data_IF_001282618517
#
_entry.id   IF_001282618517
#
_cell.length_a   1.000
_cell.length_b   1.000
_cell.length_c   1.000
_cell.angle_alpha   90.00
_cell.angle_beta   90.00
_cell.angle_gamma   90.00
#
_symmetry.space_group_name_H-M   'P 1'
#
loop_
_entity.id
_entity.type
_entity.pdbx_description
1 polymer ?
#
# COMPACT_ATOMS: atom_id res chain seq x y z
N UNK A 1 -16.08 14.34 41.64
CA UNK A 1 -15.19 13.92 41.26
C UNK A 1 -15.54 13.39 40.02
N UNK A 2 -14.94 13.52 38.81
CA UNK A 2 -15.26 12.89 37.85
C UNK A 2 -14.40 11.28 37.38
N UNK A 3 -15.25 10.59 36.96
CA UNK A 3 -14.89 9.44 36.76
C UNK A 3 -14.94 9.00 35.70
N UNK A 4 -13.46 8.16 35.27
CA UNK A 4 -13.37 8.24 33.30
C UNK A 4 -12.93 6.59 33.68
N UNK A 5 -12.83 6.13 32.35
CA UNK A 5 -12.40 4.49 32.33
C UNK A 5 -10.95 4.87 31.15
N UNK A 6 -9.86 4.77 31.26
CA UNK A 6 -9.02 4.54 30.60
C UNK A 6 -8.58 3.39 29.68
N UNK A 7 -8.10 2.81 28.56
CA UNK A 7 -8.00 2.14 27.75
C UNK A 7 -6.48 1.97 28.13
N UNK A 8 -5.67 0.33 28.92
CA UNK A 8 -4.72 -0.20 29.07
C UNK A 8 -4.52 -1.57 29.01
N UNK A 9 -3.80 -1.36 27.82
CA UNK A 9 -3.38 -2.52 26.91
C UNK A 9 -4.67 -3.30 26.72
N UNK A 10 -5.05 -4.71 27.02
CA UNK A 10 -6.68 -5.04 27.21
C UNK A 10 -7.66 -5.10 27.76
N UNK A 11 -7.38 -3.70 28.94
CA UNK A 11 -8.32 -3.61 29.97
C UNK A 11 -8.76 -1.80 30.52
N UNK A 12 -10.06 -1.44 30.74
CA UNK A 12 -9.75 -0.50 31.50
C UNK A 12 -9.71 -0.56 32.72
N UNK A 13 -8.66 1.15 33.11
CA UNK A 13 -8.25 1.34 33.94
C UNK A 13 -9.28 2.43 34.33
N UNK A 14 -9.79 2.58 35.96
CA UNK A 14 -10.82 3.37 36.25
C UNK A 14 -9.65 4.53 36.76
N UNK A 15 -10.11 5.80 36.18
CA UNK A 15 -9.68 7.41 36.62
C UNK A 15 -10.64 7.82 37.58
N UNK A 16 -10.23 8.34 38.51
CA UNK A 16 -10.74 9.47 39.06
C UNK A 16 -9.99 11.08 39.38
N UNK A 17 -10.83 11.98 38.80
CA UNK A 17 -9.94 13.14 38.68
C UNK A 17 -11.18 14.42 39.44
N UNK A 18 -10.52 15.39 40.47
CA UNK A 18 -11.47 16.10 41.30
C UNK A 18 -11.74 17.00 40.23
N UNK A 19 -12.83 17.48 40.26
CA UNK A 19 -13.82 18.00 39.53
C UNK A 19 -13.12 19.88 39.10
N UNK A 20 -12.37 20.28 40.06
CA UNK A 20 -12.00 21.33 40.19
C UNK A 20 -10.37 21.53 39.42
N UNK A 21 -9.75 19.95 39.05
CA UNK A 21 -9.01 19.72 38.08
C UNK A 21 -9.33 19.84 36.81
N UNK A 22 -10.59 19.41 36.34
CA UNK A 22 -11.07 18.88 35.18
C UNK A 22 -10.97 20.28 34.52
N UNK A 23 -10.51 20.46 33.21
CA UNK A 23 -10.51 21.88 32.21
C UNK A 23 -11.54 21.00 31.18
N UNK A 24 -11.93 19.69 30.89
CA UNK A 24 -12.64 19.42 29.67
C UNK A 24 -12.21 18.02 29.23
N UNK A 25 -13.32 17.41 28.36
CA UNK A 25 -12.80 15.69 27.96
C UNK A 25 -12.90 16.17 26.41
N UNK A 26 -11.59 15.35 25.51
CA UNK A 26 -11.59 15.87 24.29
C UNK A 26 -11.76 13.59 23.99
N UNK A 27 -12.93 13.85 22.96
CA UNK A 27 -12.96 12.65 22.98
C UNK A 27 -13.37 12.37 21.29
N UNK A 28 -13.01 11.49 20.24
CA UNK A 28 -13.26 11.60 18.78
C UNK A 28 -14.75 11.82 18.80
N UNK A 29 -15.08 12.40 17.89
CA UNK A 29 -16.63 12.87 16.89
C UNK A 29 -17.18 11.39 16.73
N UNK A 30 -18.24 11.00 17.00
CA UNK A 30 -19.14 9.94 16.88
C UNK A 30 -19.08 9.90 15.53
N UNK A 31 -19.13 8.94 14.90
CA UNK A 31 -19.51 8.82 13.34
C UNK A 31 -20.42 7.83 13.09
N UNK A 32 -21.20 7.80 12.17
CA UNK A 32 -22.42 6.93 11.90
C UNK A 32 -21.73 5.77 11.25
N UNK A 33 -21.73 4.35 12.03
CA UNK A 33 -20.62 3.29 11.04
C UNK A 33 -21.60 2.62 9.81
N UNK A 34 -21.00 2.16 8.54
CA UNK A 34 -21.99 1.83 7.74
C UNK A 34 -22.75 0.94 8.39
N UNK A 35 -23.99 0.71 7.52
CA UNK A 35 -25.15 -0.55 8.30
C UNK A 35 -24.82 -1.66 7.82
N UNK A 36 -24.80 -1.36 6.58
CA UNK A 36 -24.25 -2.74 5.53
C UNK A 36 -23.11 -2.66 4.90
N UNK A 37 -21.99 -3.23 5.52
CA UNK A 37 -20.59 -3.56 5.45
C UNK A 37 -20.38 -4.40 3.96
N UNK A 38 -21.00 -5.36 4.19
CA UNK A 38 -21.18 -6.39 3.06
C UNK A 38 -21.53 -5.72 1.29
N UNK A 39 -22.69 -5.36 1.55
CA UNK A 39 -23.37 -4.64 0.16
C UNK A 39 -22.01 -2.88 -0.01
N UNK A 40 -21.46 -2.44 1.21
CA UNK A 40 -20.06 -1.57 0.33
C UNK A 40 -19.35 -2.31 0.01
N UNK A 41 -18.66 -3.70 0.51
CA UNK A 41 -17.69 -3.81 -0.55
C UNK A 41 -17.78 -4.76 -1.73
N UNK A 42 -19.17 -5.34 -1.69
CA UNK A 42 -19.96 -5.71 -3.14
C UNK A 42 -19.79 -4.88 -4.10
N UNK A 43 -19.81 -3.52 -4.00
CA UNK A 43 -20.14 -2.21 -4.50
C UNK A 43 -18.67 -2.05 -4.84
N UNK A 44 -17.60 -2.05 -3.82
CA UNK A 44 -16.35 -1.61 -4.15
C UNK A 44 -15.64 -2.69 -4.98
N UNK A 45 -16.15 -4.15 -4.72
CA UNK A 45 -15.65 -5.38 -5.90
C UNK A 45 -16.20 -5.18 -7.31
N UNK A 46 -17.34 -4.72 -7.37
CA UNK A 46 -17.47 -4.30 -9.34
C UNK A 46 -16.94 -3.30 -9.38
N UNK A 47 -16.44 -2.09 -8.92
CA UNK A 47 -15.21 -1.26 -9.29
C UNK A 47 -14.21 -2.35 -9.78
N UNK A 48 -13.74 -2.60 -8.93
CA UNK A 48 -12.78 -3.49 -8.97
C UNK A 48 -12.71 -4.21 -10.28
N UNK A 49 -13.52 -4.93 -10.61
CA UNK A 49 -14.22 -6.07 -12.00
C UNK A 49 -13.36 -5.29 -12.90
N UNK A 50 -14.59 -4.27 -13.00
CA UNK A 50 -14.16 -2.81 -14.24
C UNK A 50 -12.73 -2.81 -14.68
N UNK A 51 -11.86 -2.32 -13.25
CA UNK A 51 -10.48 -1.93 -13.08
C UNK A 51 -9.55 -3.26 -13.74
N UNK A 52 -10.10 -4.60 -13.42
CA UNK A 52 -9.31 -5.59 -13.61
C UNK A 52 -9.01 -6.19 -14.65
N UNK A 53 -10.21 -5.51 -15.56
CA UNK A 53 -10.73 -6.01 -16.92
C UNK A 53 -9.25 -6.18 -18.20
N UNK A 54 -9.02 -7.01 -18.25
CA UNK A 54 -8.05 -7.21 -19.44
C UNK A 54 -6.53 -7.24 -18.18
N UNK A 55 -6.37 -7.41 -17.35
CA UNK A 55 -5.30 -7.90 -16.61
C UNK A 55 -5.44 -8.73 -15.92
N UNK A 56 -3.94 -9.33 -16.18
CA UNK A 56 -4.07 -11.21 -15.63
C UNK A 56 -3.15 -11.03 -14.46
N UNK A 57 -2.16 -10.02 -14.02
CA UNK A 57 -0.65 -10.54 -13.18
C UNK A 57 -1.05 -9.13 -12.16
N UNK A 58 -2.01 -9.81 -11.04
CA UNK A 58 -2.34 -9.12 -9.98
C UNK A 58 -1.77 -8.89 -8.66
N UNK A 59 -1.30 -7.70 -8.36
CA UNK A 59 -0.82 -7.75 -6.97
C UNK A 59 -1.53 -7.07 -6.21
N UNK A 60 -2.18 -7.94 -4.90
CA UNK A 60 -2.93 -7.44 -3.70
C UNK A 60 -1.64 -6.96 -2.66
N UNK A 61 -1.64 -5.86 -2.01
CA UNK A 61 -1.01 -5.64 -1.14
C UNK A 61 -1.91 -5.06 0.18
N UNK A 62 -1.52 -6.12 1.04
CA UNK A 62 -2.41 -5.76 2.50
C UNK A 62 -1.86 -5.06 3.56
N UNK A 63 -2.37 -4.69 4.71
CA UNK A 63 -1.65 -4.48 5.85
C UNK A 63 -0.91 -4.98 6.81
N UNK A 64 0.10 -5.20 7.49
CA UNK A 64 0.41 -6.05 8.47
C UNK A 64 -0.09 -6.72 9.86
N UNK A 65 0.40 -7.17 10.81
CA UNK A 65 -0.23 -7.39 12.08
C UNK A 65 -0.21 -6.45 12.46
N UNK A 66 0.20 -4.99 12.25
CA UNK A 66 0.41 -4.10 13.30
C UNK A 66 -0.76 -2.77 13.14
N UNK A 67 -2.09 -3.28 12.54
CA UNK A 67 -3.08 -2.34 11.86
C UNK A 67 -4.06 -3.57 12.32
N UNK A 68 -5.35 -3.16 12.76
CA UNK A 68 -6.66 -3.79 12.95
C UNK A 68 -7.28 -3.69 11.79
N UNK A 69 -6.63 -3.80 10.30
CA UNK A 69 -7.70 -3.83 9.49
C UNK A 69 -8.20 -5.25 8.78
N UNK A 70 -9.64 -5.48 8.87
CA UNK A 70 -10.41 -6.68 8.53
C UNK A 70 -9.89 -7.03 6.90
N UNK A 71 -8.92 -7.36 6.91
CA UNK A 71 -8.61 -8.02 5.17
C UNK A 71 -9.80 -8.90 4.65
N UNK A 72 -9.31 -9.99 5.42
CA UNK A 72 -10.41 -11.27 5.32
C UNK A 72 -11.62 -10.76 4.79
N UNK A 73 -11.87 -9.72 5.46
CA UNK A 73 -13.63 -9.22 4.98
C UNK A 73 -13.80 -7.89 3.43
N UNK A 74 -12.50 -7.59 4.16
CA UNK A 74 -12.26 -6.54 2.61
C UNK A 74 -11.79 -7.37 1.30
N UNK A 75 -11.37 -8.75 1.60
CA UNK A 75 -11.09 -9.65 0.07
C UNK A 75 -11.95 -10.57 -0.11
N UNK A 76 -12.26 -11.11 0.41
CA UNK A 76 -14.00 -11.85 0.23
C UNK A 76 -14.66 -11.87 -0.94
N UNK A 77 -15.09 -10.83 -1.18
CA UNK A 77 -16.13 -9.77 -2.31
C UNK A 77 -14.82 -10.07 -3.84
N UNK A 78 -13.91 -9.61 -3.09
CA UNK A 78 -12.53 -9.47 -4.81
C UNK A 78 -12.21 -11.19 -5.41
N UNK A 79 -11.96 -12.43 -3.90
CA UNK A 79 -12.08 -13.51 -4.48
C UNK A 79 -12.53 -14.20 -5.33
N UNK A 80 -13.78 -13.63 -6.28
CA UNK A 80 -14.41 -14.18 -7.42
C UNK A 80 -13.97 -13.96 -8.47
N UNK A 81 -13.13 -12.37 -8.54
CA UNK A 81 -12.77 -11.79 -9.73
C UNK A 81 -11.11 -12.30 -9.73
N UNK A 82 -10.91 -12.69 -8.50
CA UNK A 82 -9.46 -13.06 -8.53
C UNK A 82 -9.08 -14.43 -9.42
N UNK A 83 -10.21 -15.40 -9.47
CA UNK A 83 -10.18 -16.45 -10.39
C UNK A 83 -9.43 -16.40 -11.64
N UNK A 84 -8.77 -17.39 -11.79
CA UNK A 84 -8.24 -17.66 -13.43
C UNK A 84 -7.06 -16.62 -13.76
N UNK A 85 -6.99 -15.83 -12.37
CA UNK A 85 -5.62 -14.76 -12.87
C UNK A 85 -4.18 -15.25 -11.88
N UNK A 86 -3.52 -14.94 -12.29
CA UNK A 86 -2.16 -15.04 -11.71
C UNK A 86 -2.11 -13.61 -10.56
N UNK A 87 -2.16 -14.28 -9.20
CA UNK A 87 -2.65 -13.11 -7.95
C UNK A 87 -1.26 -13.69 -7.19
N UNK A 88 -0.51 -12.10 -6.59
CA UNK A 88 0.03 -12.37 -5.76
C UNK A 88 -0.06 -11.38 -4.25
N UNK A 89 0.11 -11.62 -3.11
CA UNK A 89 -0.42 -11.00 -1.85
C UNK A 89 0.77 -10.58 -1.26
N UNK A 90 0.94 -9.53 -1.02
CA UNK A 90 2.29 -8.79 -0.69
C UNK A 90 2.18 -8.25 0.49
N UNK A 91 2.31 -8.54 1.87
CA UNK A 91 2.25 -8.09 3.29
C UNK A 91 3.02 -6.64 3.30
N UNK A 92 2.35 -5.70 3.79
CA UNK A 92 3.44 -4.02 3.68
C UNK A 92 3.71 -3.87 4.81
N UNK A 93 4.82 -4.44 5.15
CA UNK A 93 5.54 -4.61 6.63
C UNK A 93 6.04 -2.94 6.74
N UNK A 94 6.55 -2.72 6.01
CA UNK A 94 7.55 -1.46 5.72
C UNK A 94 8.75 -1.52 6.67
N UNK A 95 9.14 -1.33 7.97
CA UNK A 95 10.21 -1.66 8.79
C UNK A 95 10.17 -2.29 9.60
N UNK A 96 8.75 -2.97 9.91
CA UNK A 96 8.92 -3.85 10.86
C UNK A 96 8.79 -5.43 10.19
N UNK A 97 9.04 -6.04 11.40
CA UNK A 97 9.79 -7.98 11.08
C UNK A 97 8.30 -8.30 10.37
N UNK A 98 8.68 -9.90 9.55
CA UNK A 98 7.66 -11.02 9.04
C UNK A 98 7.00 -11.21 10.34
N UNK A 99 5.54 -11.07 10.11
CA UNK A 99 4.40 -11.85 10.80
C UNK A 99 4.99 -13.43 11.43
N UNK A 100 4.65 -13.72 12.36
CA UNK A 100 4.36 -15.14 12.66
C UNK A 100 3.21 -16.00 12.17
N UNK A 101 3.07 -16.84 11.97
CA UNK A 101 1.67 -18.23 11.36
C UNK A 101 1.03 -17.35 11.74
N UNK A 102 0.43 -17.38 13.32
CA UNK A 102 -0.58 -17.12 14.00
C UNK A 102 -1.20 -15.03 13.75
N UNK A 103 -0.40 -14.47 13.31
CA UNK A 103 -0.74 -13.18 12.85
C UNK A 103 -0.84 -13.14 11.31
N UNK A 104 -0.16 -14.02 10.62
CA UNK A 104 -0.58 -14.59 9.26
C UNK A 104 -2.14 -14.87 9.15
N UNK A 105 -2.55 -15.57 10.42
CA UNK A 105 -3.74 -16.07 10.20
C UNK A 105 -4.88 -15.12 10.39
N UNK A 106 -4.19 -13.74 11.66
CA UNK A 106 -5.30 -12.82 11.82
C UNK A 106 -5.11 -12.41 10.62
N UNK A 107 -4.13 -11.60 10.08
CA UNK A 107 -4.28 -10.50 8.40
C UNK A 107 -5.02 -11.16 7.52
N UNK A 108 -4.96 -12.59 7.02
CA UNK A 108 -6.12 -13.08 6.31
C UNK A 108 -6.77 -13.75 6.56
N UNK A 109 -6.97 -14.50 7.84
CA UNK A 109 -8.38 -14.88 7.77
C UNK A 109 -7.50 -16.48 7.39
N UNK A 110 -8.59 -17.83 8.21
CA UNK A 110 -7.85 -19.12 7.69
C UNK A 110 -8.27 -19.72 6.59
N UNK A 111 -9.06 -19.38 5.27
CA UNK A 111 -9.69 -19.50 4.69
C UNK A 111 -9.11 -19.13 3.48
N UNK A 112 -8.71 -17.76 3.34
CA UNK A 112 -7.91 -17.19 2.28
C UNK A 112 -6.30 -17.55 2.48
N UNK A 113 -5.78 -17.34 3.55
CA UNK A 113 -4.67 -18.55 3.91
C UNK A 113 -4.50 -19.41 3.18
N UNK A 114 -5.45 -20.63 3.90
CA UNK A 114 -5.41 -21.83 3.36
C UNK A 114 -5.32 -21.60 1.20
N UNK A 115 -6.54 -20.68 0.68
CA UNK A 115 -6.63 -20.81 -0.81
C UNK A 115 -4.68 -20.51 -1.36
N UNK A 116 -4.57 -18.99 -0.53
CA UNK A 116 -3.46 -18.55 -0.97
C UNK A 116 -2.20 -18.23 -0.70
N UNK A 117 -1.85 -19.31 0.23
CA UNK A 117 -0.20 -19.32 0.65
C UNK A 117 0.89 -19.73 0.33
N UNK A 118 0.43 -19.71 -0.79
CA UNK A 118 1.74 -20.23 -2.16
C UNK A 118 1.90 -18.83 -2.85
N UNK A 119 1.04 -17.73 -2.91
CA UNK A 119 1.08 -16.78 -3.14
C UNK A 119 1.44 -15.28 -2.28
N UNK A 120 1.38 -16.04 -1.33
CA UNK A 120 1.95 -14.45 0.25
C UNK A 120 3.20 -14.35 0.05
N UNK A 121 3.78 -13.08 0.20
CA UNK A 121 5.00 -12.89 0.06
C UNK A 121 4.51 -11.76 0.93
N UNK A 122 6.16 -11.73 1.75
CA UNK A 122 6.34 -10.58 2.68
C UNK A 122 7.69 -9.48 2.20
N UNK A 123 6.98 -8.10 2.80
CA UNK A 123 8.20 -7.38 2.30
C UNK A 123 9.57 -7.04 3.09
N UNK A 124 10.64 -7.26 2.48
CA UNK A 124 11.71 -6.65 3.33
C UNK A 124 12.43 -5.62 3.05
N UNK A 125 12.20 -4.59 3.58
CA UNK A 125 12.55 -2.97 3.42
C UNK A 125 14.55 -3.14 3.33
N UNK A 126 14.86 -4.18 3.87
CA UNK A 126 16.45 -4.40 4.34
C UNK A 126 16.88 -5.30 3.04
N UNK A 127 15.93 -5.99 1.98
CA UNK A 127 16.48 -6.87 0.87
C UNK A 127 17.05 -6.02 0.10
N UNK A 128 17.79 -5.47 -0.74
CA UNK A 128 18.23 -4.92 -1.74
C UNK A 128 18.00 -5.61 -3.19
N UNK A 129 17.91 -6.33 -3.13
CA UNK A 129 18.09 -7.85 -3.99
C UNK A 129 16.14 -8.04 -4.44
N UNK A 130 15.51 -7.48 -3.61
CA UNK A 130 13.82 -7.73 -3.87
C UNK A 130 13.43 -6.55 -3.99
N UNK A 131 14.39 -4.78 -4.43
CA UNK A 131 13.94 -4.09 -3.79
C UNK A 131 14.04 -3.20 -5.58
N UNK A 132 13.84 -2.47 -6.66
CA UNK A 132 14.07 -1.91 -7.54
C UNK A 132 13.82 -0.32 -7.37
N UNK A 133 14.55 0.30 -8.59
CA UNK A 133 15.05 1.92 -8.36
C UNK A 133 13.77 2.64 -9.24
N UNK A 134 13.07 3.02 -8.53
CA UNK A 134 11.50 3.83 -9.41
C UNK A 134 11.57 5.46 -9.60
N UNK A 135 13.05 5.74 -9.16
CA UNK A 135 13.40 7.28 -9.73
C UNK A 135 13.44 8.03 -8.76
N UNK A 136 13.31 9.81 -8.46
CA UNK A 136 14.13 10.51 -7.65
C UNK A 136 12.67 11.58 -7.44
N UNK A 137 12.43 11.32 -5.92
CA UNK A 137 11.12 12.85 -6.07
C UNK A 137 11.65 14.02 -6.33
N UNK A 138 11.18 15.23 -5.92
CA UNK A 138 11.51 16.56 -6.61
C UNK A 138 12.11 17.09 -5.19
N UNK A 139 12.26 16.58 -4.18
CA UNK A 139 12.96 16.87 -2.76
C UNK A 139 14.10 16.16 -2.62
N UNK A 140 14.88 15.00 -3.93
CA UNK A 140 16.10 14.87 -4.28
C UNK A 140 15.73 13.24 -3.60
N UNK A 141 14.64 12.77 -2.75
CA UNK A 141 15.05 12.16 -2.36
C UNK A 141 14.86 10.26 -3.40
N UNK A 142 15.50 9.36 -3.00
CA UNK A 142 15.82 8.47 -4.27
C UNK A 142 14.69 7.38 -3.49
N UNK A 143 13.69 6.41 -4.47
CA UNK A 143 12.34 6.03 -4.29
C UNK A 143 12.93 4.40 -4.49
N UNK A 144 12.67 3.72 -3.78
CA UNK A 144 13.35 1.94 -4.19
C UNK A 144 11.95 1.50 -3.28
N UNK A 145 10.88 0.35 -4.71
CA UNK A 145 9.78 -0.14 -4.33
C UNK A 145 10.67 -1.56 -4.24
N UNK A 146 9.48 -2.75 -3.38
CA UNK A 146 9.76 -4.19 -3.84
C UNK A 146 9.22 -4.35 -5.25
N UNK A 147 10.49 -5.41 -5.99
CA UNK A 147 10.49 -5.50 -7.50
C UNK A 147 9.09 -6.47 -7.76
N UNK A 148 8.00 -6.67 -6.96
CA UNK A 148 6.73 -7.65 -7.11
C UNK A 148 5.46 -6.33 -8.04
N UNK A 149 6.15 -5.06 -7.78
CA UNK A 149 5.57 -3.69 -8.69
C UNK A 149 6.07 -3.91 -9.90
N UNK A 150 7.21 -4.61 -10.57
CA UNK A 150 7.39 -4.84 -11.58
C UNK A 150 6.63 -6.26 -12.70
N UNK A 151 6.29 -6.82 -11.88
CA UNK A 151 5.88 -7.98 -12.65
C UNK A 151 4.13 -7.34 -12.78
N UNK A 152 3.42 -6.84 -12.02
CA UNK A 152 1.69 -6.44 -12.11
C UNK A 152 1.73 -6.02 -13.24
N UNK A 153 0.53 -5.88 -12.92
CA UNK A 153 -0.51 -5.21 -14.36
C UNK A 153 -1.61 -4.74 -13.78
N UNK A 154 -2.05 -5.02 -12.65
CA UNK A 154 -2.77 -4.25 -12.13
C UNK A 154 -2.36 -4.11 -10.57
N UNK A 155 -2.87 -3.21 -9.47
CA UNK A 155 -2.22 -3.19 -7.81
C UNK A 155 -3.57 -3.06 -7.39
N UNK A 156 -4.22 -4.02 -6.30
CA UNK A 156 -5.49 -3.70 -5.41
C UNK A 156 -4.14 -3.34 -3.72
N UNK A 157 -5.19 -2.01 -3.41
CA UNK A 157 -4.49 -2.06 -2.11
C UNK A 157 -5.39 -2.34 -1.00
N UNK A 158 -5.45 -2.86 0.00
CA UNK A 158 -6.21 -3.23 0.75
C UNK A 158 -5.58 -2.59 2.07
N UNK A 159 -6.21 -1.70 2.98
CA UNK A 159 -5.42 -0.50 3.86
C UNK A 159 -6.85 -0.20 5.25
N UNK A 160 -6.41 0.03 6.49
CA UNK A 160 -7.53 0.82 6.93
C UNK A 160 -6.88 2.20 6.61
N UNK A 161 -7.83 3.44 6.61
CA UNK A 161 -7.84 4.87 7.30
C UNK A 161 -7.91 5.21 8.31
N UNK A 162 -6.63 6.08 9.51
CA UNK A 162 -7.04 6.49 10.48
C UNK A 162 -6.18 7.21 10.40
N UNK A 163 -6.15 8.44 11.25
CA UNK A 163 -5.58 9.86 11.69
C UNK A 163 -4.68 9.36 12.27
N UNK A 164 -3.40 9.98 11.66
CA UNK A 164 -2.37 10.09 11.79
C UNK A 164 -1.28 10.87 12.27
N UNK A 165 -0.55 11.05 13.38
CA UNK A 165 0.13 12.14 14.47
C UNK A 165 0.97 12.86 13.14
N UNK A 166 1.72 12.38 12.32
CA UNK A 166 2.75 13.12 11.34
C UNK A 166 2.23 13.11 10.28
N UNK A 167 1.61 12.00 9.69
CA UNK A 167 1.47 11.25 7.74
C UNK A 167 -0.31 12.24 7.84
N UNK A 168 -0.76 12.73 8.48
CA UNK A 168 -2.43 13.30 8.17
C UNK A 168 -3.06 11.51 8.95
N UNK A 169 -3.06 10.97 7.83
CA UNK A 169 -3.83 9.95 7.72
C UNK A 169 -3.15 8.68 7.23
N UNK A 170 -3.30 7.14 7.45
CA UNK A 170 -2.79 6.03 7.10
C UNK A 170 -3.64 5.96 5.89
N UNK A 171 -3.57 4.80 5.30
CA UNK A 171 -3.95 4.02 4.02
C UNK A 171 -3.83 5.09 2.47
N UNK A 172 -3.95 4.31 1.51
CA UNK A 172 -4.04 4.90 0.06
C UNK A 172 -2.59 4.81 -0.40
N UNK A 173 -1.72 5.87 -0.23
CA UNK A 173 -0.46 6.33 -0.44
C UNK A 173 0.67 5.24 0.71
N UNK A 174 0.29 5.16 1.67
CA UNK A 174 1.14 4.43 2.62
C UNK A 174 1.37 3.07 2.69
N UNK A 175 0.34 2.57 1.75
CA UNK A 175 0.57 1.40 1.29
C UNK A 175 2.04 0.41 0.60
N UNK A 176 2.24 2.11 -0.27
CA UNK A 176 3.35 2.04 -1.21
C UNK A 176 4.52 2.27 0.16
N UNK A 177 4.55 4.09 0.52
CA UNK A 177 5.78 4.30 1.00
C UNK A 177 4.92 4.89 2.61
N UNK A 178 5.03 4.25 3.65
CA UNK A 178 6.36 3.02 3.84
C UNK A 178 6.01 1.47 3.48
N UNK A 179 4.81 1.35 2.85
CA UNK A 179 4.51 0.22 3.17
C UNK A 179 5.24 -1.09 2.70
N UNK A 180 5.73 -1.00 1.19
CA UNK A 180 6.48 -1.88 0.57
C UNK A 180 7.71 -0.68 0.04
N UNK A 181 8.28 0.00 0.53
CA UNK A 181 9.44 0.97 0.27
C UNK A 181 11.02 0.41 1.10
N UNK A 182 11.89 0.77 0.03
CA UNK A 182 13.22 0.53 0.48
C UNK A 182 13.57 1.34 2.24
N UNK A 183 14.18 0.74 3.25
CA UNK A 183 14.71 1.27 4.41
C UNK A 183 15.10 2.66 4.02
N UNK A 184 16.04 2.86 3.05
CA UNK A 184 16.83 4.55 2.66
C UNK A 184 15.44 5.41 2.42
N UNK A 185 14.78 4.71 1.34
CA UNK A 185 13.57 5.81 1.18
C UNK A 185 12.62 5.94 2.42
N UNK A 186 11.82 5.27 3.02
CA UNK A 186 11.35 5.61 4.14
C UNK A 186 12.17 6.11 5.27
N UNK A 187 13.60 6.20 5.74
CA UNK A 187 14.24 6.96 6.74
C UNK A 187 14.14 8.50 6.33
N UNK A 188 14.58 8.70 4.93
CA UNK A 188 14.80 9.88 3.81
C UNK A 188 12.86 10.63 4.35
N UNK A 189 12.04 9.94 3.72
CA UNK A 189 11.18 10.03 3.74
C UNK A 189 10.48 10.90 5.22
N UNK A 190 10.93 9.97 6.42
CA UNK A 190 10.45 10.08 7.72
C UNK A 190 11.57 11.73 8.56
N UNK A 191 13.12 11.43 8.03
CA UNK A 191 13.34 12.78 8.24
C UNK A 191 12.91 14.09 7.70
N UNK A 192 12.18 14.29 6.85
CA UNK A 192 11.10 15.12 6.14
C UNK A 192 10.23 15.56 7.32
N UNK A 193 9.83 14.60 8.11
CA UNK A 193 8.64 15.27 8.82
C UNK A 193 9.07 16.01 9.85
N UNK A 194 10.26 16.40 10.33
CA UNK A 194 10.70 16.81 11.30
C UNK A 194 11.23 18.23 10.65
N UNK A 195 11.34 18.41 9.39
CA UNK A 195 11.67 19.47 8.71
C UNK A 195 10.20 20.88 9.08
N UNK A 196 10.79 22.01 9.25
CA UNK A 196 10.45 23.36 9.33
C UNK A 196 9.16 23.70 7.94
N UNK A 197 9.63 22.98 6.75
CA UNK A 197 8.74 23.03 5.59
C UNK A 197 7.78 22.07 5.47
N UNK A 198 7.82 21.08 6.84
CA UNK A 198 6.45 19.58 7.18
C UNK A 198 5.33 20.75 7.60
N UNK A 199 3.95 20.46 6.37
CA UNK A 199 2.54 21.25 7.06
C UNK A 199 1.92 19.70 7.40
N UNK A 200 1.61 19.65 8.69
CA UNK A 200 0.14 19.20 9.17
C UNK A 200 -0.61 18.97 7.75
N UNK A 201 -1.25 18.04 7.85
CA UNK A 201 -1.72 17.47 6.74
C UNK A 201 -3.43 18.01 6.95
N UNK A 202 -3.68 19.25 7.50
CA UNK A 202 -4.80 20.04 7.32
C UNK A 202 -4.83 20.86 6.50
N UNK A 203 -4.10 21.26 5.47
CA UNK A 203 -3.43 22.03 4.23
C UNK A 203 -4.52 21.74 3.46
N UNK A 204 -5.43 22.12 2.51
CA UNK A 204 -6.22 21.57 1.69
C UNK A 204 -5.51 21.34 -0.08
N UNK A 205 -3.77 21.36 0.19
CA UNK A 205 -3.50 21.12 -0.69
C UNK A 205 -2.56 20.17 -0.79
N UNK A 206 -2.65 19.14 0.27
CA UNK A 206 -2.46 17.28 0.17
C UNK A 206 -2.58 16.65 -0.98
N UNK A 207 -2.66 17.35 -2.14
CA UNK A 207 -3.08 16.20 -3.42
C UNK A 207 -2.16 14.89 -3.22
N UNK A 208 -2.91 13.89 -3.38
CA UNK A 208 -2.40 12.56 -3.94
C UNK A 208 -1.44 13.11 -5.12
N UNK A 209 -0.38 13.24 -5.29
CA UNK A 209 0.79 13.47 -6.08
C UNK A 209 0.78 12.09 -6.82
N UNK A 210 1.16 12.21 -8.11
CA UNK A 210 1.42 10.71 -8.62
C UNK A 210 2.59 10.09 -8.19
N UNK A 211 2.73 9.14 -7.62
CA UNK A 211 3.59 7.69 -7.12
C UNK A 211 4.17 7.42 -8.52
N UNK A 212 4.02 7.85 -9.33
CA UNK A 212 4.04 6.66 -10.90
C UNK A 212 4.89 8.05 -11.91
N UNK A 213 5.95 7.38 -12.36
CA UNK A 213 6.51 8.00 -14.00
C UNK A 213 5.43 7.75 -14.97
N UNK A 214 4.71 7.97 -15.76
CA UNK A 214 3.79 7.49 -17.06
C UNK A 214 4.81 6.58 -17.52
N UNK A 215 4.09 5.36 -17.37
CA UNK A 215 4.34 3.95 -18.19
C UNK A 215 3.28 3.64 -19.00
N UNK A 216 3.82 3.80 -20.13
CA UNK A 216 2.85 3.27 -21.56
C UNK A 216 1.87 2.07 -20.52
N UNK A 217 0.50 2.25 -20.74
CA UNK A 217 -0.68 1.42 -20.39
C UNK A 217 -1.03 1.60 -19.17
N UNK A 218 -0.33 2.29 -18.32
CA UNK A 218 -1.25 2.12 -16.91
C UNK A 218 -2.22 3.71 -16.39
N UNK A 219 -3.36 3.73 -16.30
CA UNK A 219 -4.35 4.69 -16.11
C UNK A 219 -4.41 4.57 -14.43
N UNK A 220 -4.31 6.07 -13.75
CA UNK A 220 -4.87 5.66 -12.57
C UNK A 220 -6.67 6.24 -12.24
N UNK A 221 -7.26 5.27 -12.26
CA UNK A 221 -9.02 5.15 -11.75
C UNK A 221 -9.16 6.37 -11.52
N UNK A 222 -9.91 7.45 -11.96
CA UNK A 222 -10.37 8.31 -10.67
C UNK A 222 -11.95 8.02 -10.25
N UNK A 223 -12.08 7.95 -9.20
CA UNK A 223 -13.38 8.16 -8.69
C UNK A 223 -13.95 9.42 -8.83
N UNK A 224 -14.79 9.94 -9.86
CA UNK A 224 -15.17 11.12 -10.07
C UNK A 224 -16.08 11.30 -8.56
N UNK A 225 -15.48 12.41 -7.95
CA UNK A 225 -16.83 12.76 -6.72
C UNK A 225 -17.83 13.81 -7.56
N UNK A 226 -18.84 12.84 -7.77
CA UNK A 226 -19.98 14.33 -8.11
C UNK A 226 -20.01 15.08 -6.58
N UNK A 227 -19.85 16.40 -6.81
CA UNK A 227 -20.29 17.10 -6.17
C UNK A 227 -21.80 16.90 -5.98
N UNK A 228 -22.64 16.78 -5.74
CA UNK A 228 -24.24 17.29 -5.74
C UNK A 228 -24.18 18.57 -4.81
N UNK A 229 -24.40 19.45 -5.59
CA UNK A 229 -24.33 20.70 -5.27
C UNK A 229 -26.56 20.58 -4.70
N UNK A 230 -27.13 20.51 -3.63
CA UNK A 230 -28.36 20.50 -3.92
C UNK A 230 -28.71 22.04 -3.92
N UNK A 231 -28.98 23.12 -5.31
CA UNK A 231 -30.17 23.92 -5.73
C UNK A 231 -31.24 23.40 -5.92
N UNK A 232 -32.39 24.55 -5.62
CA UNK A 232 -33.75 23.85 -5.28
C UNK A 232 -34.30 24.08 -6.68
N UNK A 233 -34.99 22.90 -7.10
CA UNK A 233 -35.47 22.61 -8.24
C UNK A 233 -36.72 23.80 -8.43
N UNK A 234 -37.19 24.85 -9.44
CA UNK A 234 -38.00 25.94 -9.74
C UNK A 234 -38.32 24.80 -10.94
N UNK A 235 -39.47 24.91 -11.18
CA UNK A 235 -39.99 23.54 -12.56
C UNK A 235 -39.33 24.59 -13.89
N UNK A 236 -39.43 24.14 -14.65
CA UNK A 236 -39.59 24.66 -16.22
C UNK A 236 -40.78 24.42 -16.88
N UNK A 237 -41.97 24.86 -17.85
CA UNK A 237 -42.57 24.01 -18.62
C UNK A 237 -41.97 24.63 -20.03
N UNK A 238 -42.45 23.44 -20.89
CA UNK A 238 -42.62 23.27 -22.39
C UNK A 238 -41.97 24.10 -23.22
N UNK A 239 -41.09 23.25 -23.96
CA UNK A 239 -41.34 23.20 -25.95
C UNK A 239 -40.59 23.50 -26.75
N UNK A 240 -40.06 22.51 -27.62
CA UNK A 240 -39.63 23.28 -29.28
C UNK A 240 -38.57 22.93 -29.77
N UNK A 241 -38.28 21.61 -30.56
CA UNK A 241 -38.19 21.61 -31.57
C UNK A 241 -36.50 21.82 -31.80
N UNK A 242 -35.87 20.65 -32.71
CA UNK A 242 -35.23 20.54 -33.84
C UNK A 242 -34.14 21.19 -34.32
N UNK A 243 -32.63 21.14 -34.73
CA UNK A 243 -32.71 20.87 -35.77
C UNK A 243 -30.97 20.66 -36.01
N UNK A 244 -30.10 19.95 -36.95
CA UNK A 244 -28.95 19.30 -37.21
C UNK A 244 -27.95 20.49 -37.39
N UNK A 245 -27.00 20.01 -37.62
CA UNK A 245 -25.70 20.52 -38.35
C UNK A 245 -24.48 19.56 -37.96
N UNK A 246 -23.79 18.50 -38.71
CA UNK A 246 -22.88 17.93 -39.14
C UNK A 246 -21.37 18.45 -39.50
N UNK A 247 -20.43 19.25 -38.74
CA UNK A 247 -19.13 19.33 -39.57
C UNK A 247 -18.17 18.70 -38.93
N UNK A 248 -17.59 17.55 -39.19
CA UNK A 248 -16.11 17.61 -40.10
C UNK A 248 -14.56 17.74 -39.69
N UNK A 249 -14.18 17.08 -39.07
CA UNK A 249 -12.52 17.03 -38.98
C UNK A 249 -11.73 17.79 -39.95
N UNK A 250 -10.36 18.39 -40.11
CA UNK A 250 -9.67 18.06 -40.76
C UNK A 250 -8.63 17.21 -40.19
N UNK A 251 -8.01 16.55 -40.85
CA UNK A 251 -6.83 15.58 -40.21
C UNK A 251 -5.16 16.08 -41.04
N UNK A 252 -4.07 16.57 -40.35
CA UNK A 252 -2.54 16.12 -41.10
C UNK A 252 -1.96 16.67 -39.49
N UNK A 253 -0.67 16.39 -39.64
CA UNK A 253 0.39 14.97 -40.91
C UNK A 253 1.72 15.40 -39.71
N UNK A 254 1.74 13.59 -40.17
CA UNK A 254 3.12 13.13 -39.66
C UNK A 254 4.80 14.19 -39.70
N UNK A 255 5.73 13.34 -39.01
CA UNK A 255 6.85 14.36 -39.50
C UNK A 255 8.04 13.10 -38.60
N UNK A 256 8.45 12.83 -39.43
CA UNK A 256 9.48 12.01 -38.74
C UNK A 256 10.82 12.71 -38.94
N UNK A 257 11.91 12.26 -37.72
CA UNK A 257 13.10 12.90 -37.84
C UNK A 257 13.70 12.07 -36.93
N UNK A 258 14.72 10.93 -37.79
CA UNK A 258 16.15 10.27 -37.00
C UNK A 258 17.20 11.13 -36.41
N UNK A 259 17.22 10.14 -35.69
CA UNK A 259 18.75 9.90 -35.33
C UNK A 259 20.22 10.76 -35.12
N UNK A 260 20.89 10.64 -34.61
CA UNK A 260 22.17 9.54 -34.10
C UNK A 260 22.54 9.31 -32.94
N UNK A 261 22.38 8.04 -32.63
CA UNK A 261 23.39 7.55 -31.65
C UNK A 261 25.44 7.55 -31.23
N UNK A 262 25.79 7.35 -30.18
CA UNK A 262 27.09 7.18 -30.41
C UNK A 262 27.57 5.89 -29.40
N UNK A 263 28.28 5.34 -30.29
CA UNK A 263 29.62 4.58 -30.04
C UNK A 263 29.50 4.00 -28.74
N UNK A 264 29.58 2.07 -28.53
CA UNK A 264 30.53 1.64 -27.66
C UNK A 264 31.95 1.50 -28.27
N UNK A 265 32.81 1.54 -26.80
CA UNK A 265 33.66 1.14 -26.60
C UNK A 265 34.15 0.50 -25.11
N UNK A 266 34.49 -0.67 -25.34
CA UNK A 266 34.86 -1.82 -24.32
C UNK A 266 36.90 -1.99 -25.04
N UNK A 267 37.98 -2.12 -24.21
CA UNK A 267 38.85 -3.33 -24.45
C UNK A 267 38.82 -3.72 -22.82
N UNK A 268 39.04 -4.77 -22.86
CA UNK A 268 39.48 -6.16 -23.16
C UNK A 268 40.14 -6.80 -21.42
N UNK A 269 40.57 -7.73 -21.64
CA UNK A 269 40.84 -8.63 -20.56
C UNK A 269 42.47 -9.28 -20.17
N UNK A 270 42.51 -9.79 -19.02
CA UNK A 270 43.78 -10.44 -18.58
C UNK A 270 43.40 -11.02 -17.02
N UNK A 271 43.47 -11.98 -16.65
CA UNK A 271 44.11 -13.14 -16.89
C UNK A 271 45.36 -13.47 -15.68
N UNK A 272 45.35 -13.98 -15.01
CA UNK A 272 46.59 -15.16 -14.06
C UNK A 272 45.76 -15.78 -12.85
N UNK A 273 44.88 -16.76 -12.08
CA UNK A 273 46.11 -17.96 -11.85
C UNK A 273 47.17 -17.94 -11.22
N UNK A 274 46.35 -19.34 -9.63
CA UNK A 274 47.15 -20.00 -8.71
C UNK A 274 46.31 -20.62 -8.09
N UNK A 275 45.41 -21.74 -8.29
CA UNK A 275 46.19 -23.41 -7.34
C UNK A 275 46.21 -23.06 -5.91
N UNK A 276 45.50 -23.74 -5.16
CA UNK A 276 45.47 -25.22 -4.40
C UNK A 276 47.02 -25.52 -3.85
N UNK A 277 46.92 -26.50 -3.07
CA UNK A 277 45.81 -26.67 -1.60
C UNK A 277 46.13 -27.17 -0.18
N UNK A 278 45.32 -27.66 0.63
CA UNK A 278 45.47 -28.49 1.77
C UNK A 278 44.37 -29.00 2.07
N UNK A 279 43.25 -29.77 2.38
CA UNK A 279 43.60 -31.41 3.47
C UNK A 279 43.71 -30.76 4.78
N UNK A 280 42.94 -31.41 5.49
CA UNK A 280 42.08 -32.27 5.94
C UNK A 280 41.84 -32.33 7.24
N UNK A 281 40.47 -33.61 6.82
CA UNK A 281 39.81 -34.38 8.06
C UNK A 281 39.54 -33.93 9.54
N UNK A 282 38.11 -34.79 9.79
CA UNK A 282 37.83 -35.26 11.13
C UNK A 282 37.62 -34.87 12.44
N UNK A 283 36.73 -34.69 13.28
CA UNK A 283 35.72 -35.57 13.43
C UNK A 283 34.37 -35.38 14.18
N UNK A 284 33.04 -35.96 14.13
CA UNK A 284 32.49 -36.62 15.00
C UNK A 284 32.65 -37.33 15.52
N UNK A 285 32.01 -37.60 17.12
CA UNK A 285 30.69 -36.94 17.76
C UNK A 285 30.48 -37.39 19.46
N UNK A 286 30.12 -36.81 20.30
CA UNK A 286 29.57 -37.33 21.06
C UNK A 286 28.57 -36.66 22.24
N UNK A 287 27.71 -37.62 22.45
CA UNK A 287 26.49 -38.11 23.37
C UNK A 287 26.77 -37.35 24.98
N UNK A 288 25.64 -36.88 25.50
CA UNK A 288 25.63 -37.78 27.19
C UNK A 288 24.89 -36.30 27.20
N UNK A 289 23.24 -35.87 27.53
CA UNK A 289 22.69 -36.79 28.61
C UNK A 289 22.88 -36.21 29.75
N UNK A 290 22.37 -35.50 30.38
CA UNK A 290 20.99 -35.43 31.85
C UNK A 290 20.27 -34.61 31.80
N UNK A 291 19.14 -34.86 32.49
CA UNK A 291 17.73 -34.06 32.94
C UNK A 291 18.08 -33.42 34.57
N UNK A 292 16.54 -33.03 34.75
CA UNK A 292 16.33 -31.71 35.16
C UNK A 292 16.41 -31.18 37.18
N UNK A 293 16.37 -30.16 37.57
CA UNK A 293 16.61 -29.55 38.58
C UNK A 293 15.92 -28.39 39.08
N UNK A 294 14.62 -28.57 39.67
CA UNK A 294 13.43 -27.65 40.22
C UNK A 294 14.35 -26.68 41.28
N UNK A 295 13.15 -25.25 41.19
CA UNK A 295 12.69 -24.38 42.35
C UNK A 295 11.69 -23.70 41.80
#
# INVERSE_FOLDING_TARGET
MAQFELAFGVTLMPLAVPDRNLIGVIEPNKVRPLQDIAEQLRQAAAAAEEFLTGHHRVLIIVNDQTRPTPNNLALSPLEPLLAGRDVRILIALGTHRSPSDDELQRILGPDLLARHHNCVGFHDCRDSKRLFFNGRTGRGTDVWFNRELMWTEAVIAVNSVEPHYFAGFTGGRKTFLPGIAGEETITRNHATSSSRASKPCASPATRCTKIWPRRPGWSSGRSSRSSASSTATTTPTRSTTATSRRRSRPARSTAARSMPAPSRSRPTSSSASSRRPTTSTSTNPNARSSSPGRL
#
